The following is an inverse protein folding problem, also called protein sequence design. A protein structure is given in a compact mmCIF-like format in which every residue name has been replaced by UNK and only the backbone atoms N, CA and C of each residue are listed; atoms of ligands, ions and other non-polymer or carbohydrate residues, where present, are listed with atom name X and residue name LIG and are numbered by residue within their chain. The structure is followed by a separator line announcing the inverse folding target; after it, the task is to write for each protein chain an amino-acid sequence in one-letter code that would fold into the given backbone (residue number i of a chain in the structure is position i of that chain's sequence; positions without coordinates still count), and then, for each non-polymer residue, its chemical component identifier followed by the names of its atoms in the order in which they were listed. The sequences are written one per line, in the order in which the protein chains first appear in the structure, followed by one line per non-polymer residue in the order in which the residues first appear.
data_IF_745814015797
#
_entry.id   IF_745814015797
#
_cell.length_a   1.000
_cell.length_b   1.000
_cell.length_c   1.000
_cell.angle_alpha   90.00
_cell.angle_beta   90.00
_cell.angle_gamma   90.00
#
_symmetry.space_group_name_H-M   'P 1'
#
loop_
_entity.id
_entity.type
_entity.pdbx_description
1 polymer ?
#
# COMPACT_ATOMS: atom_id res chain seq x y z
N UNK A 1 -9.69 4.52 -13.07
CA UNK A 1 -9.53 4.47 -11.98
C UNK A 1 -7.98 4.25 -12.23
N UNK A 2 -7.32 4.96 -11.17
CA UNK A 2 -5.41 4.78 -11.12
C UNK A 2 -5.46 5.09 -9.62
N UNK A 3 -4.85 3.27 -9.29
CA UNK A 3 -4.73 3.44 -8.12
C UNK A 3 -2.69 2.72 -7.98
N UNK A 4 -2.35 3.72 -7.42
CA UNK A 4 -0.63 3.67 -7.35
C UNK A 4 -0.13 3.02 -5.92
N UNK A 5 0.61 1.98 -6.20
CA UNK A 5 1.02 1.29 -4.51
C UNK A 5 0.09 0.95 -4.04
N UNK A 6 -1.29 0.38 -4.26
CA UNK A 6 -2.52 -0.07 -3.37
C UNK A 6 -2.68 -1.72 -3.73
N UNK A 7 -2.17 -2.16 -2.51
CA UNK A 7 -2.35 -4.23 -2.95
C UNK A 7 -4.30 -4.00 -2.71
N UNK A 8 -4.66 -4.86 -3.02
CA UNK A 8 -6.30 -5.62 -3.24
C UNK A 8 -6.45 -6.25 -1.67
N UNK A 9 -5.28 -6.71 -0.97
CA UNK A 9 -5.48 -7.65 -0.09
C UNK A 9 -4.16 -6.85 0.81
N UNK A 10 -4.26 -7.61 2.28
CA UNK A 10 -3.09 -7.36 3.20
C UNK A 10 -1.87 -8.77 3.41
N UNK A 11 -2.62 -9.37 2.72
CA UNK A 11 -1.30 -10.76 2.80
C UNK A 11 -0.71 -10.63 1.78
N UNK A 12 -0.79 -9.74 0.78
CA UNK A 12 -0.23 -9.26 -0.39
C UNK A 12 1.38 -8.71 -0.18
N UNK A 13 1.51 -8.28 1.15
CA UNK A 13 2.30 -7.76 1.39
C UNK A 13 3.57 -8.47 2.32
N UNK A 14 4.54 -8.42 1.89
CA UNK A 14 5.82 -9.62 2.34
C UNK A 14 5.58 -9.65 4.31
N UNK A 15 5.64 -10.84 4.53
CA UNK A 15 5.11 -10.87 5.84
C UNK A 15 5.57 -10.13 6.97
N UNK A 16 7.11 -9.92 6.48
CA UNK A 16 8.16 -9.49 7.71
C UNK A 16 7.48 -7.62 7.39
N UNK A 17 7.35 -7.23 6.04
CA UNK A 17 6.53 -5.64 6.41
C UNK A 17 5.05 -6.06 6.99
N UNK A 18 4.21 -6.73 6.91
CA UNK A 18 2.99 -6.77 8.01
C UNK A 18 3.17 -6.48 9.48
N UNK A 19 4.21 -7.28 9.47
CA UNK A 19 4.81 -7.44 11.19
C UNK A 19 5.37 -5.68 11.62
N UNK A 20 6.04 -4.97 10.78
CA UNK A 20 6.69 -3.56 10.64
C UNK A 20 5.76 -2.61 10.70
N UNK A 21 4.68 -3.05 10.41
CA UNK A 21 3.57 -2.10 9.33
C UNK A 21 2.28 -2.24 10.94
N UNK A 22 2.48 -2.98 11.72
CA UNK A 22 1.76 -3.07 12.70
C UNK A 22 2.50 -2.34 14.32
N UNK A 23 3.35 -2.25 14.26
CA UNK A 23 4.70 -2.00 15.43
C UNK A 23 4.44 0.20 14.60
N UNK A 24 3.36 0.58 14.02
CA UNK A 24 3.51 2.09 13.72
C UNK A 24 2.51 2.35 14.68
N UNK A 25 3.12 3.52 15.64
CA UNK A 25 2.33 4.33 16.43
C UNK A 25 3.36 5.45 16.69
N UNK A 26 2.58 6.23 17.78
CA UNK A 26 2.83 7.51 18.37
C UNK A 26 4.59 7.29 19.11
N UNK A 27 4.72 5.84 19.05
CA UNK A 27 5.96 5.69 20.13
C UNK A 27 7.38 5.64 18.76
N UNK A 28 6.95 5.97 18.27
CA UNK A 28 8.10 5.92 16.77
C UNK A 28 8.23 7.44 16.69
N UNK A 29 7.58 8.17 17.06
CA UNK A 29 8.15 10.10 16.52
C UNK A 29 9.22 10.44 16.83
N UNK A 30 9.86 10.13 18.47
CA UNK A 30 10.93 10.51 18.67
C UNK A 30 12.45 10.02 17.87
N UNK A 31 12.37 8.91 17.19
CA UNK A 31 12.73 8.53 16.52
C UNK A 31 12.71 8.59 15.00
N UNK A 32 11.67 9.07 14.58
CA UNK A 32 11.75 9.60 13.06
C UNK A 32 11.92 11.21 12.61
N UNK A 33 12.64 11.97 14.18
CA UNK A 33 12.54 13.74 13.75
C UNK A 33 13.64 13.78 12.42
N UNK A 34 14.53 13.15 12.64
CA UNK A 34 15.44 13.43 11.27
C UNK A 34 15.68 12.76 10.12
N UNK A 35 14.65 11.72 9.86
CA UNK A 35 14.28 10.81 8.74
C UNK A 35 13.64 11.82 7.76
N UNK A 36 13.48 11.70 6.35
CA UNK A 36 13.28 12.68 5.23
C UNK A 36 11.51 12.85 5.79
N UNK A 37 11.02 11.85 6.27
CA UNK A 37 9.44 11.59 6.25
C UNK A 37 8.77 12.74 7.45
N UNK A 38 9.94 12.74 8.69
CA UNK A 38 9.51 13.77 9.24
C UNK A 38 9.59 14.94 8.88
N UNK A 39 10.88 15.14 8.62
CA UNK A 39 11.11 16.72 7.66
C UNK A 39 10.12 17.41 6.78
N UNK A 40 9.42 16.31 5.82
CA UNK A 40 8.80 16.51 5.13
C UNK A 40 7.28 17.05 5.39
N UNK A 41 7.08 16.54 6.46
CA UNK A 41 5.75 16.52 7.00
C UNK A 41 5.75 18.01 7.95
N UNK A 42 6.64 18.24 8.70
CA UNK A 42 6.59 19.63 9.48
C UNK A 42 7.07 20.40 8.53
N UNK A 43 7.50 20.70 7.20
CA UNK A 43 6.93 21.71 6.24
C UNK A 43 6.10 22.47 5.91
N UNK A 44 5.45 21.24 5.74
CA UNK A 44 3.69 21.77 5.22
C UNK A 44 2.15 21.36 6.11
N UNK A 45 2.53 20.95 7.23
CA UNK A 45 1.30 20.86 8.41
C UNK A 45 1.00 21.66 8.75
N UNK A 46 0.10 22.06 9.15
CA UNK A 46 -0.75 23.13 9.93
C UNK A 46 -0.17 23.63 11.28
N UNK A 47 0.11 21.60 12.03
CA UNK A 47 -0.06 21.67 12.87
C UNK A 47 0.94 20.46 13.00
N UNK A 48 2.68 20.68 13.28
CA UNK A 48 3.38 19.50 13.46
C UNK A 48 3.71 19.27 14.73
N UNK A 49 3.08 19.38 15.51
CA UNK A 49 2.89 18.21 16.48
C UNK A 49 2.06 17.04 16.84
N UNK A 50 1.54 17.69 15.60
CA UNK A 50 0.02 16.15 15.37
C UNK A 50 1.03 14.88 14.71
N UNK A 51 2.21 14.86 14.67
CA UNK A 51 3.00 13.98 13.80
C UNK A 51 3.01 12.69 14.58
N UNK A 52 2.53 12.34 15.66
CA UNK A 52 2.62 11.06 16.66
C UNK A 52 0.67 10.56 16.40
N UNK A 53 -0.33 11.80 16.46
CA UNK A 53 -1.37 11.27 16.18
C UNK A 53 -1.77 10.54 14.85
N UNK A 54 -0.80 11.29 14.11
CA UNK A 54 -0.61 10.59 12.63
C UNK A 54 -0.13 9.27 12.48
N UNK A 55 0.41 9.05 13.10
CA UNK A 55 1.38 7.67 13.34
C UNK A 55 0.20 6.60 14.05
N UNK A 56 -0.26 6.74 15.84
CA UNK A 56 -1.60 6.31 15.73
C UNK A 56 -2.37 5.97 14.76
N UNK A 57 -2.56 7.01 13.88
CA UNK A 57 -4.22 6.88 12.75
C UNK A 57 -3.66 5.87 11.75
N UNK A 58 -2.07 6.33 11.18
CA UNK A 58 -1.54 5.08 10.14
C UNK A 58 -1.52 3.69 10.75
N UNK A 59 -1.11 3.56 12.00
CA UNK A 59 -0.88 2.04 12.29
C UNK A 59 -2.19 1.59 12.89
N UNK A 60 -3.00 2.38 13.37
CA UNK A 60 -4.36 2.12 13.08
C UNK A 60 -4.90 1.05 12.03
N UNK A 61 -4.90 1.93 10.91
CA UNK A 61 -5.12 1.59 9.59
C UNK A 61 -4.20 0.49 9.17
N UNK A 62 -3.00 0.41 9.60
CA UNK A 62 -2.26 -1.04 8.86
C UNK A 62 -2.21 -2.40 9.74
N UNK A 63 -2.64 -1.91 10.75
CA UNK A 63 -3.04 -3.55 11.86
C UNK A 63 -4.64 -3.98 11.42
N UNK A 64 -5.50 -3.49 10.13
CA UNK A 64 -6.57 -4.21 9.97
C UNK A 64 -6.60 -5.05 8.85
N UNK A 65 -6.97 -6.41 9.15
CA UNK A 65 -6.90 -6.93 7.85
C UNK A 65 -7.62 -6.55 7.18
N UNK A 66 -8.13 -7.10 5.01
CA UNK A 66 -8.25 -6.40 4.15
C UNK A 66 -8.25 -7.53 2.89
N UNK A 67 -9.35 -7.46 2.45
CA UNK A 67 -9.57 -8.58 1.10
C UNK A 67 -10.66 -8.03 0.12
N UNK A 68 -10.24 -7.60 -0.97
CA UNK A 68 -11.03 -6.96 -1.53
C UNK A 68 -10.94 -7.99 -2.95
N UNK A 69 -10.00 -9.03 -2.72
CA UNK A 69 -9.97 -9.72 -4.30
C UNK A 69 -11.96 -10.40 -4.72
N UNK A 70 -12.65 -10.81 -4.28
CA UNK A 70 -13.84 -10.66 -4.68
C UNK A 70 -14.77 -9.49 -5.55
N UNK A 71 -14.22 -8.24 -5.12
CA UNK A 71 -14.13 -6.74 -5.96
C UNK A 71 -14.01 -6.75 -7.05
N UNK A 72 -12.55 -6.70 -7.51
CA UNK A 72 -11.66 -6.81 -8.04
C UNK A 72 -12.44 -7.33 -9.68
N UNK A 73 -12.72 -8.15 -9.87
CA UNK A 73 -13.35 -8.52 -11.14
C UNK A 73 -14.44 -7.73 -11.32
N UNK A 74 -15.09 -7.19 -10.07
CA UNK A 74 -16.61 -5.99 -10.85
C UNK A 74 -16.56 -5.26 -11.32
N UNK A 75 -14.60 -4.75 -11.32
CA UNK A 75 -14.42 -2.84 -11.69
C UNK A 75 -14.79 -3.72 -13.34
N UNK A 76 -15.77 -2.14 -13.69
CA UNK A 76 -15.65 -2.52 -14.89
C UNK A 76 -15.69 -1.25 -16.03
N UNK A 77 -14.56 -0.65 -15.53
CA UNK A 77 -13.85 0.39 -16.10
C UNK A 77 -12.26 0.27 -16.18
N UNK A 78 -11.85 0.29 -17.21
CA UNK A 78 -10.24 0.30 -17.60
C UNK A 78 -9.28 0.26 -16.51
N UNK A 79 -8.67 -0.68 -16.06
CA UNK A 79 -7.39 -0.71 -15.26
C UNK A 79 -5.71 -0.72 -15.69
N UNK A 80 -5.21 0.25 -15.29
CA UNK A 80 -3.64 0.29 -15.31
C UNK A 80 -2.86 -0.13 -13.99
N UNK A 81 -2.34 -1.20 -14.19
CA UNK A 81 -1.60 -1.56 -13.16
C UNK A 81 0.13 -0.96 -13.40
N UNK A 82 0.07 -0.25 -11.95
CA UNK A 82 1.83 -0.51 -12.09
C UNK A 82 2.58 -0.67 -10.50
N UNK A 83 3.34 -1.20 -10.55
CA UNK A 83 4.04 -1.52 -9.54
C UNK A 83 5.98 -1.37 -9.94
N UNK A 84 6.39 -1.12 -9.06
CA UNK A 84 7.66 -1.17 -8.51
C UNK A 84 8.42 -1.78 -8.30
N UNK A 85 9.56 -2.12 -8.97
CA UNK A 85 10.77 -3.02 -8.54
C UNK A 85 11.16 -3.18 -7.42
N UNK A 86 11.30 -2.70 -6.34
CA UNK A 86 11.84 -2.07 -5.09
C UNK A 86 10.58 -1.91 -4.19
N UNK A 87 8.82 -2.20 -4.67
CA UNK A 87 8.00 -2.85 -3.73
C UNK A 87 7.88 -3.45 -2.56
N UNK A 88 6.67 -2.76 -1.34
CA UNK A 88 6.88 -4.13 -0.45
C UNK A 88 5.88 -4.97 -0.39
N UNK A 89 5.00 -5.63 -1.97
CA UNK A 89 4.35 -6.10 -2.18
C UNK A 89 5.07 -7.83 -2.87
N UNK A 90 4.61 -8.91 -2.94
CA UNK A 90 4.95 -10.45 -3.09
C UNK A 90 4.78 -10.00 -4.65
N UNK A 91 5.51 -10.43 -5.44
CA UNK A 91 5.04 -10.47 -6.56
C UNK A 91 4.18 -11.39 -7.68
N UNK A 92 3.86 -12.22 -6.67
CA UNK A 92 2.38 -13.27 -6.88
C UNK A 92 1.24 -12.58 -6.60
N UNK A 93 1.61 -11.63 -5.61
CA UNK A 93 -0.21 -10.77 -5.17
C UNK A 93 -0.33 -9.67 -6.95
N UNK A 94 0.94 -9.26 -7.40
CA UNK A 94 1.17 -8.70 -8.41
C UNK A 94 0.37 -9.17 -9.54
N UNK A 95 0.60 -10.50 -9.89
CA UNK A 95 0.16 -11.23 -10.94
C UNK A 95 -1.12 -11.96 -10.33
N UNK A 96 -1.44 -11.76 -9.52
CA UNK A 96 -3.00 -12.80 -8.99
C UNK A 96 -4.18 -11.26 -9.44
N UNK A 97 -3.27 -10.09 -8.88
CA UNK A 97 -4.11 -8.65 -9.32
C UNK A 97 -4.44 -9.16 -10.74
N UNK A 98 -3.53 -8.74 -11.61
CA UNK A 98 -3.70 -9.04 -13.13
C UNK A 98 -4.27 -10.20 -13.44
N UNK A 99 -4.19 -11.58 -13.60
CA UNK A 99 -4.89 -12.41 -13.45
C UNK A 99 -6.80 -12.17 -13.33
N UNK A 100 -6.80 -11.51 -12.02
CA UNK A 100 -7.96 -11.45 -11.51
C UNK A 100 -8.42 -10.18 -12.55
N UNK A 101 -8.29 -9.20 -13.32
CA UNK A 101 -8.89 -8.29 -14.10
C UNK A 101 -8.89 -9.35 -15.40
N UNK A 102 -8.80 -10.20 -15.97
CA UNK A 102 -8.53 -11.30 -17.00
C UNK A 102 -7.95 -11.16 -17.89
N UNK A 103 -6.25 -10.94 -17.32
CA UNK A 103 -4.68 -10.77 -18.12
C UNK A 103 -4.32 -11.77 -17.44
N UNK A 104 -2.93 -11.99 -19.07
CA UNK A 104 -2.10 -13.25 -18.20
C UNK A 104 -2.85 -14.66 -19.24
N UNK A 105 -3.55 -14.83 -19.78
CA UNK A 105 -4.28 -15.53 -20.55
C UNK A 105 -3.88 -15.92 -21.96
N UNK A 106 -3.31 -15.36 -22.47
CA UNK A 106 -2.45 -15.06 -23.39
C UNK A 106 -2.23 -13.82 -23.58
N UNK A 107 -0.77 -14.01 -24.68
CA UNK A 107 -0.32 -12.57 -25.28
C UNK A 107 -1.16 -11.36 -25.90
N UNK A 108 -1.73 -10.54 -25.90
CA UNK A 108 -2.78 -9.39 -26.31
C UNK A 108 -2.50 -9.83 -27.91
N UNK A 109 -1.55 -9.80 -28.39
CA UNK A 109 -1.43 -10.18 -29.72
C UNK A 109 -1.40 -8.93 -30.39
N UNK A 110 -0.78 -8.71 -31.62
CA UNK A 110 -1.09 -7.89 -32.76
C UNK A 110 -1.99 -7.41 -33.50
N UNK A 111 -3.34 -7.60 -33.20
CA UNK A 111 -4.32 -7.75 -34.39
C UNK A 111 -5.11 -6.66 -33.88
#
# INVERSE_FOLDING_TARGET
LVLVSTGYAADGFYDEMRLQQAQVSAAAAPFMKDTPMYKSYVAVAPHPEDFPKLLDALGNFMRQNYDFSADVPKLKMPVMLAYGDSDMYKPEHEIKFYQMLGGGLKDAGWM
#
